data_IF_498816872434
#
_entry.id   IF_498816872434
#
_cell.length_a   1.000
_cell.length_b   1.000
_cell.length_c   1.000
_cell.angle_alpha   90.00
_cell.angle_beta   90.00
_cell.angle_gamma   90.00
#
_symmetry.space_group_name_H-M   'P 1'
#
loop_
_entity.id
_entity.type
_entity.pdbx_description
1 polymer ?
#
# COMPACT_ATOMS: atom_id res chain seq x y z
N UNK A 1 -6.45 12.35 -19.59
CA UNK A 1 -6.67 12.39 -18.50
C UNK A 1 -7.03 11.03 -17.71
N UNK A 2 -7.39 10.22 -17.88
CA UNK A 2 -7.79 8.56 -17.28
C UNK A 2 -6.72 7.96 -16.48
N UNK A 3 -5.81 8.19 -17.42
CA UNK A 3 -4.42 7.73 -16.86
C UNK A 3 -3.69 8.21 -16.05
N UNK A 4 -4.09 9.75 -15.73
CA UNK A 4 -3.38 10.84 -14.95
C UNK A 4 -4.03 10.25 -13.24
N UNK A 5 -5.60 10.68 -13.79
CA UNK A 5 -6.42 10.11 -12.42
C UNK A 5 -5.93 8.83 -11.36
N UNK A 6 -6.02 7.99 -12.69
CA UNK A 6 -5.36 6.03 -12.23
C UNK A 6 -3.85 6.69 -11.31
N UNK A 7 -2.83 7.08 -11.96
CA UNK A 7 -1.46 7.50 -11.36
C UNK A 7 -1.85 7.77 -9.85
N UNK A 8 -2.96 9.42 -9.53
CA UNK A 8 -3.10 9.56 -8.52
C UNK A 8 -3.60 8.70 -7.59
N UNK A 9 -4.40 8.32 -7.85
CA UNK A 9 -5.06 7.26 -6.95
C UNK A 9 -3.98 5.95 -6.72
N UNK A 10 -3.42 5.68 -7.60
CA UNK A 10 -2.46 4.46 -6.93
C UNK A 10 -1.91 4.74 -6.07
N UNK A 11 -1.00 6.39 -6.58
CA UNK A 11 0.04 6.53 -5.84
C UNK A 11 -0.51 7.00 -3.75
N UNK A 12 -1.67 7.60 -3.99
CA UNK A 12 -2.30 7.96 -3.09
C UNK A 12 -2.45 6.33 -1.93
N UNK A 13 -3.28 5.37 -2.40
CA UNK A 13 -2.92 3.88 -2.11
C UNK A 13 -1.78 3.58 -1.48
N UNK A 14 -0.59 3.80 -2.19
CA UNK A 14 1.32 3.37 -1.84
C UNK A 14 1.49 3.91 -0.78
N UNK A 15 1.31 5.31 -0.64
CA UNK A 15 1.43 6.17 0.40
C UNK A 15 0.89 5.36 1.71
N UNK A 16 -0.88 5.52 1.73
CA UNK A 16 -1.34 5.04 2.99
C UNK A 16 -0.93 3.52 3.37
N UNK A 17 -0.68 2.42 2.27
CA UNK A 17 -0.46 0.97 2.66
C UNK A 17 0.62 1.10 3.52
N UNK A 18 1.85 1.87 2.52
CA UNK A 18 3.34 2.00 3.24
C UNK A 18 3.29 2.60 4.60
N UNK A 19 1.95 3.72 4.92
CA UNK A 19 2.25 4.18 6.41
C UNK A 19 1.77 2.91 6.97
N UNK A 20 0.78 2.41 6.69
CA UNK A 20 0.19 1.51 7.95
C UNK A 20 0.69 0.36 7.99
N UNK A 21 1.67 -0.20 7.05
CA UNK A 21 2.93 -1.18 7.47
C UNK A 21 3.48 -0.91 8.36
N UNK A 22 4.46 0.48 7.96
CA UNK A 22 5.42 1.04 9.05
C UNK A 22 4.83 1.29 10.72
N UNK A 23 3.20 1.26 10.70
CA UNK A 23 2.45 1.36 12.04
C UNK A 23 2.51 -0.11 12.37
N UNK A 24 3.01 -0.86 11.78
CA UNK A 24 2.79 -2.67 12.20
C UNK A 24 4.57 -3.70 12.03
N UNK A 25 5.06 -2.78 11.74
CA UNK A 25 6.65 -3.17 11.67
C UNK A 25 6.89 -4.27 10.33
N UNK A 26 5.88 -3.42 9.08
CA UNK A 26 6.56 -4.62 8.29
C UNK A 26 7.17 -3.34 7.62
N UNK A 27 7.82 -3.92 6.41
CA UNK A 27 8.30 -2.44 5.26
C UNK A 27 7.29 -1.67 4.79
N UNK A 28 7.85 -0.54 5.38
CA UNK A 28 6.68 0.60 4.70
C UNK A 28 6.77 0.59 2.99
N UNK A 29 8.40 0.76 2.75
CA UNK A 29 8.73 1.03 1.40
C UNK A 29 8.14 -0.37 0.81
N UNK A 30 8.26 -1.23 0.81
CA UNK A 30 8.27 -2.74 0.26
C UNK A 30 6.60 -2.55 0.10
N UNK A 31 5.61 -2.56 0.49
CA UNK A 31 4.18 -2.46 0.62
C UNK A 31 3.92 -1.40 0.13
N UNK A 32 4.38 -0.10 0.16
CA UNK A 32 3.90 1.01 -0.66
C UNK A 32 3.91 1.08 -1.70
N UNK A 33 5.43 0.53 -2.36
CA UNK A 33 5.77 0.10 -3.77
C UNK A 33 5.21 -0.75 -4.11
N UNK A 34 4.82 -1.87 -3.46
CA UNK A 34 4.34 -3.38 -4.38
C UNK A 34 2.63 -2.76 -4.29
N UNK A 35 1.84 -1.60 -3.27
CA UNK A 35 0.48 -1.07 -3.84
C UNK A 35 0.08 -0.56 -4.48
N UNK A 36 1.13 0.67 -4.99
CA UNK A 36 1.46 1.40 -6.53
C UNK A 36 1.00 0.78 -7.27
N UNK A 37 2.59 0.17 -7.62
CA UNK A 37 2.79 -1.13 -9.26
C UNK A 37 1.39 -2.19 -9.25
N UNK A 38 0.74 -2.61 -8.35
CA UNK A 38 -0.11 -3.72 -8.41
C UNK A 38 -1.72 -3.93 -7.61
N UNK A 39 -1.88 -2.65 -7.32
CA UNK A 39 -3.20 -1.96 -6.37
C UNK A 39 -4.08 -3.59 -6.21
N UNK A 40 -4.59 -4.04 -7.83
CA UNK A 40 -5.54 -5.27 -7.71
C UNK A 40 -4.93 -6.46 -6.76
N UNK A 41 -3.71 -6.56 -6.43
CA UNK A 41 -2.96 -7.75 -5.99
C UNK A 41 -2.43 -7.28 -4.48
N UNK A 42 -1.68 -6.30 -4.80
CA UNK A 42 -0.85 -6.11 -3.67
C UNK A 42 -1.57 -5.65 -2.36
N UNK A 43 -2.88 -5.13 -2.58
CA UNK A 43 -3.51 -4.52 -1.43
C UNK A 43 -4.27 -5.58 -0.94
N UNK A 44 -5.06 -6.48 -1.48
CA UNK A 44 -5.85 -7.59 -0.81
C UNK A 44 -4.76 -8.34 -0.10
N UNK A 45 -3.93 -8.86 -0.56
CA UNK A 45 -2.74 -9.63 -0.07
C UNK A 45 -2.28 -8.58 1.13
N UNK A 46 -2.05 -7.20 1.23
CA UNK A 46 -1.41 -6.77 2.33
C UNK A 46 -2.43 -6.50 3.69
N UNK A 47 -4.31 -6.80 3.11
CA UNK A 47 -4.87 -6.61 4.03
C UNK A 47 -5.18 -7.86 4.34
N UNK A 48 -4.84 -9.04 4.18
CA UNK A 48 -4.65 -10.37 4.51
C UNK A 48 -3.63 -10.72 5.38
N UNK A 49 -1.99 -10.63 4.88
CA UNK A 49 -1.03 -10.51 5.95
C UNK A 49 -0.65 -9.51 6.66
N UNK A 50 -1.17 -8.37 6.80
CA UNK A 50 -1.02 -7.69 7.84
C UNK A 50 -0.76 -7.92 9.02
N UNK A 51 0.13 -7.35 9.85
CA UNK A 51 0.88 -7.63 11.54
C UNK A 51 -0.13 -6.98 12.14
N UNK A 52 -0.79 -7.62 13.46
CA UNK A 52 -1.56 -6.40 14.36
C UNK A 52 -0.32 -5.09 14.14
N UNK A 53 -0.96 -3.83 15.26
CA UNK A 53 -0.50 -2.75 15.29
C UNK A 53 0.81 -2.71 16.21
N UNK A 54 1.83 -2.28 16.08
CA UNK A 54 2.85 -1.99 17.14
C UNK A 54 1.63 -0.63 18.01
N UNK A 55 1.69 -1.19 19.18
CA UNK A 55 1.43 -0.71 20.84
C UNK A 55 1.89 1.00 21.01
#
# INVERSE_FOLDING_TARGET
MEAVGGLIIAAIIGVLIGKDAKARGMSGIGWGLFSFLICIVAVPIYLIVRKPRIA
#
